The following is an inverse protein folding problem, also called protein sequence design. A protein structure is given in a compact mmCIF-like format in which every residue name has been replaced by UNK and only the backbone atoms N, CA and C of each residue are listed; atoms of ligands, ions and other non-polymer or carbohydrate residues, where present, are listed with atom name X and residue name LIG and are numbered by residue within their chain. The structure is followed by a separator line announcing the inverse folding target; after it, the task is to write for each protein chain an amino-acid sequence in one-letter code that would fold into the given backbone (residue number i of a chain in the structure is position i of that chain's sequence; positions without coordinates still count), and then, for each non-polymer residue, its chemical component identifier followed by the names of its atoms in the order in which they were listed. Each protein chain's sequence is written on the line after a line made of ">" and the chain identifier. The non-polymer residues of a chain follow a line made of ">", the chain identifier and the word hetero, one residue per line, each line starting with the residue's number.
data_IF_566650841054
#
_entry.id   IF_566650841054
#
_cell.length_a   1.000
_cell.length_b   1.000
_cell.length_c   1.000
_cell.angle_alpha   90.00
_cell.angle_beta   90.00
_cell.angle_gamma   90.00
#
_symmetry.space_group_name_H-M   'P 1'
#
loop_
_entity.id
_entity.type
_entity.pdbx_description
1 polymer ?
#
# COMPACT_ATOMS: atom_id res chain seq x y z
N UNK A 1 15.68 35.07 -19.74
CA UNK A 1 15.86 34.88 -18.38
C UNK A 1 16.71 34.12 -18.10
N UNK A 2 17.89 33.72 -17.41
CA UNK A 2 18.97 32.55 -16.44
C UNK A 2 17.64 31.92 -15.90
N UNK A 3 17.86 30.27 -16.06
CA UNK A 3 16.67 29.55 -15.12
C UNK A 3 17.83 28.92 -13.76
N UNK A 4 17.05 29.44 -12.83
CA UNK A 4 17.96 29.03 -11.76
C UNK A 4 18.77 28.11 -11.35
N UNK A 5 19.90 28.00 -11.18
CA UNK A 5 20.70 26.97 -11.12
C UNK A 5 20.52 26.66 -9.99
N UNK A 6 20.20 26.83 -8.76
CA UNK A 6 19.63 27.01 -7.50
C UNK A 6 18.28 25.48 -7.71
N UNK A 7 17.79 26.20 -8.34
CA UNK A 7 16.10 25.18 -8.19
C UNK A 7 16.71 23.61 -9.15
N UNK A 8 17.63 23.17 -9.96
CA UNK A 8 18.31 22.14 -10.36
C UNK A 8 19.21 21.43 -9.40
N UNK A 9 20.29 22.74 -8.37
CA UNK A 9 20.46 21.58 -7.52
C UNK A 9 20.20 20.98 -6.18
N UNK A 10 18.83 22.32 -5.87
CA UNK A 10 17.60 21.39 -5.09
C UNK A 10 16.41 20.29 -5.21
N UNK A 11 16.71 20.38 -6.94
CA UNK A 11 16.13 19.17 -7.77
C UNK A 11 16.72 18.08 -7.77
N UNK A 12 18.23 18.08 -8.12
CA UNK A 12 19.17 17.08 -8.49
C UNK A 12 19.16 16.52 -6.85
N UNK A 13 19.13 17.49 -6.25
CA UNK A 13 19.46 16.75 -4.63
C UNK A 13 18.53 16.29 -3.41
N UNK A 14 17.17 16.69 -3.98
CA UNK A 14 15.95 15.53 -3.60
C UNK A 14 15.64 14.63 -4.29
N UNK A 15 16.33 14.49 -6.01
CA UNK A 15 16.44 12.89 -6.97
C UNK A 15 17.87 12.16 -5.56
N UNK A 16 18.69 12.80 -5.02
CA UNK A 16 20.04 11.94 -4.58
C UNK A 16 19.64 11.26 -2.87
N UNK A 17 18.31 11.33 -2.46
CA UNK A 17 17.98 10.97 -1.60
C UNK A 17 17.60 9.13 -2.14
N UNK A 18 18.54 8.84 -2.16
CA UNK A 18 18.58 7.16 -2.64
C UNK A 18 17.50 6.45 -1.99
N UNK A 19 16.49 6.00 -2.60
CA UNK A 19 15.54 4.96 -2.05
C UNK A 19 15.84 3.76 -1.87
N UNK A 20 16.96 3.96 -0.65
CA UNK A 20 17.40 2.68 -0.13
C UNK A 20 16.30 1.73 0.12
N UNK A 21 16.57 0.64 -0.59
CA UNK A 21 15.75 -0.71 -0.93
C UNK A 21 15.76 -1.55 0.39
N UNK A 22 15.06 -1.49 1.48
CA UNK A 22 15.00 -1.84 2.59
C UNK A 22 14.87 -3.48 1.97
N UNK A 23 15.80 -3.97 2.28
CA UNK A 23 16.45 -5.33 1.74
C UNK A 23 16.12 -6.37 2.95
N UNK A 24 15.78 -6.21 4.14
CA UNK A 24 15.58 -7.00 5.14
C UNK A 24 13.27 -7.26 4.87
N UNK A 25 12.65 -6.12 4.87
CA UNK A 25 11.50 -6.20 4.49
C UNK A 25 11.22 -6.78 3.36
N UNK A 26 12.14 -6.86 2.45
CA UNK A 26 11.79 -7.55 0.76
C UNK A 26 11.96 -8.77 1.01
N UNK A 27 13.31 -9.61 1.61
CA UNK A 27 13.11 -10.56 2.01
C UNK A 27 12.39 -11.23 2.74
N UNK A 28 12.00 -10.79 3.91
CA UNK A 28 10.65 -11.12 5.07
C UNK A 28 9.39 -11.49 3.92
N UNK A 29 9.31 -10.46 3.82
CA UNK A 29 7.69 -10.42 2.27
C UNK A 29 7.97 -11.64 1.54
N UNK A 30 9.12 -11.94 0.79
CA UNK A 30 9.06 -12.75 -0.39
C UNK A 30 8.82 -14.51 0.77
N UNK A 31 9.43 -14.76 1.40
CA UNK A 31 9.24 -15.54 2.41
C UNK A 31 7.77 -15.76 2.82
N UNK A 32 6.82 -14.71 3.77
CA UNK A 32 5.58 -15.04 4.19
C UNK A 32 4.90 -15.27 2.70
N UNK A 33 5.13 -14.20 1.54
CA UNK A 33 4.21 -14.80 0.39
C UNK A 33 4.53 -15.72 -0.37
N UNK A 34 5.87 -16.67 -0.41
CA UNK A 34 5.56 -18.25 -0.15
C UNK A 34 5.09 -19.09 0.47
N UNK A 35 4.79 -18.79 1.76
CA UNK A 35 4.37 -19.72 3.05
C UNK A 35 3.30 -19.33 2.76
N UNK A 36 2.22 -18.37 2.14
CA UNK A 36 0.76 -18.14 1.73
C UNK A 36 0.53 -18.67 0.76
N UNK A 37 1.49 -18.66 -0.36
CA UNK A 37 1.28 -19.05 -1.50
C UNK A 37 1.41 -20.95 -1.57
N UNK A 38 1.75 -21.30 -0.53
CA UNK A 38 1.81 -22.56 -0.65
C UNK A 38 0.74 -23.19 0.34
N UNK A 39 0.11 -22.67 1.09
CA UNK A 39 -1.07 -22.72 1.98
C UNK A 39 -2.29 -22.69 1.14
N UNK A 40 -1.91 -21.50 0.22
CA UNK A 40 -3.46 -21.80 -0.56
C UNK A 40 -3.45 -22.83 -1.81
N UNK A 41 -1.95 -22.88 -2.31
CA UNK A 41 -2.01 -24.04 -3.07
C UNK A 41 -2.39 -25.67 -2.70
N UNK A 42 -1.65 -25.60 -1.40
CA UNK A 42 -2.45 -27.11 -0.69
C UNK A 42 -3.95 -27.35 -0.22
N UNK A 43 -4.46 -25.95 0.07
CA UNK A 43 -6.34 -25.95 -0.37
C UNK A 43 -6.89 -25.60 -1.84
N UNK A 44 -6.11 -26.25 -2.62
CA UNK A 44 -6.71 -26.11 -4.19
C UNK A 44 -6.57 -24.55 -4.84
N UNK A 45 -6.48 -23.99 -4.76
CA UNK A 45 -6.26 -22.51 -5.13
C UNK A 45 -4.65 -22.20 -5.79
N UNK A 46 -4.54 -22.06 -6.68
CA UNK A 46 -3.46 -21.17 -7.70
C UNK A 46 -3.15 -19.47 -7.56
N UNK A 47 -2.92 -19.30 -6.12
CA UNK A 47 -2.94 -17.56 -6.51
C UNK A 47 -1.94 -17.39 -7.86
N UNK A 48 -1.97 -16.09 -8.46
CA UNK A 48 -0.69 -15.33 -8.66
C UNK A 48 0.14 -14.08 -8.01
N UNK A 49 1.09 -14.48 -7.45
CA UNK A 49 2.04 -13.19 -6.55
C UNK A 49 2.06 -12.54 -7.31
N UNK A 50 1.16 -11.01 -7.17
CA UNK A 50 1.81 -9.78 -8.04
C UNK A 50 3.57 -9.37 -7.51
N UNK A 51 4.66 -8.88 -8.46
CA UNK A 51 5.26 -8.76 -8.69
C UNK A 51 5.50 -6.91 -7.89
N UNK A 52 5.42 -6.70 -6.93
CA UNK A 52 5.28 -4.94 -5.90
C UNK A 52 6.45 -4.89 -6.28
N UNK A 53 6.36 -3.24 -6.72
CA UNK A 53 7.88 -2.77 -6.53
C UNK A 53 7.80 -1.12 -5.66
N UNK A 54 6.60 -0.94 -5.30
CA UNK A 54 6.43 0.31 -3.94
C UNK A 54 5.32 -0.28 -2.62
N UNK A 55 5.68 0.33 -1.71
CA UNK A 55 4.36 0.45 -0.80
C UNK A 55 4.32 1.75 -0.15
N UNK A 56 3.28 2.34 0.23
CA UNK A 56 3.30 3.66 0.39
C UNK A 56 1.64 3.66 1.41
N UNK A 57 1.65 5.43 1.92
CA UNK A 57 0.91 5.68 2.55
C UNK A 57 0.21 6.88 2.19
N UNK A 58 -0.69 7.12 1.16
CA UNK A 58 -1.22 8.69 1.07
C UNK A 58 -1.97 9.32 1.97
N UNK A 59 -1.74 10.88 2.90
CA UNK A 59 -2.70 10.90 3.44
C UNK A 59 -3.63 12.52 2.87
N UNK A 60 -4.99 11.84 2.50
CA UNK A 60 -5.44 13.56 2.27
C UNK A 60 -6.09 14.17 3.37
N UNK A 61 -5.47 15.54 3.44
CA UNK A 61 -5.54 16.09 4.53
C UNK A 61 -6.61 17.21 4.61
N UNK A 62 -7.27 17.47 3.63
CA UNK A 62 -8.84 18.00 2.96
C UNK A 62 -9.34 17.40 3.69
N UNK A 63 -9.61 16.26 3.90
CA UNK A 63 -10.80 14.96 4.49
C UNK A 63 -11.04 15.12 5.92
N UNK A 64 -11.94 15.57 6.66
CA UNK A 64 -12.41 15.05 8.03
C UNK A 64 -13.03 13.96 8.55
N UNK A 65 -12.34 13.37 8.73
CA UNK A 65 -11.01 12.44 9.43
C UNK A 65 -10.51 12.63 8.55
N UNK A 66 -8.92 13.13 8.46
CA UNK A 66 -8.03 12.69 7.43
C UNK A 66 -7.64 11.32 6.51
N UNK A 67 -8.25 11.07 5.36
CA UNK A 67 -8.31 9.72 4.99
C UNK A 67 -6.28 9.17 4.71
N UNK A 68 -6.42 8.19 4.95
CA UNK A 68 -5.32 7.40 5.27
C UNK A 68 -5.82 6.36 4.04
N UNK A 69 -5.01 6.10 2.91
CA UNK A 69 -4.88 5.28 1.94
C UNK A 69 -3.67 4.47 1.53
N UNK A 70 -3.71 2.96 1.61
CA UNK A 70 -2.81 2.10 1.49
C UNK A 70 -2.72 2.48 0.09
N UNK A 71 -1.48 2.66 -0.24
CA UNK A 71 -1.00 2.36 -1.91
C UNK A 71 0.28 1.44 -1.96
N UNK A 72 -0.10 0.63 -3.42
CA UNK A 72 0.63 0.02 -3.82
C UNK A 72 1.00 0.07 -5.03
N UNK A 73 2.11 -0.16 -5.74
CA UNK A 73 2.13 0.11 -6.75
C UNK A 73 3.02 -1.05 -7.31
N UNK A 74 2.51 -1.71 -8.64
CA UNK A 74 2.75 -3.30 -8.80
C UNK A 74 3.41 -3.20 -10.83
N UNK A 75 4.40 -4.03 -10.57
CA UNK A 75 4.92 -3.89 -11.63
C UNK A 75 4.23 -5.19 -12.96
N UNK A 76 3.05 -4.74 -13.39
CA UNK A 76 1.94 -5.24 -13.91
C UNK A 76 1.51 -4.52 -15.01
N UNK A 77 1.27 -4.83 -15.95
CA UNK A 77 0.45 -4.23 -17.44
C UNK A 77 -1.15 -4.17 -16.49
N UNK A 78 -1.34 -5.21 -15.74
CA UNK A 78 -2.96 -5.27 -15.60
C UNK A 78 -3.87 -4.30 -15.13
N UNK A 79 -5.21 -3.92 -15.82
CA UNK A 79 -5.92 -2.96 -15.15
C UNK A 79 -7.25 -2.97 -13.79
N UNK A 80 -6.21 -2.38 -12.71
CA UNK A 80 -6.75 -2.91 -11.92
C UNK A 80 -8.40 -2.13 -11.35
N UNK A 81 -8.78 -0.71 -12.12
CA UNK A 81 -9.66 -0.34 -12.06
C UNK A 81 -11.50 -1.05 -12.05
N UNK A 82 -11.19 -1.42 -13.68
CA UNK A 82 -12.25 -2.00 -14.30
C UNK A 82 -12.34 -3.55 -13.75
N UNK A 83 -11.32 -4.46 -13.38
CA UNK A 83 -11.10 -5.91 -13.36
C UNK A 83 -11.24 -6.22 -11.65
N UNK A 84 -10.63 -5.32 -10.93
CA UNK A 84 -10.91 -6.01 -9.32
C UNK A 84 -11.98 -5.21 -8.90
N UNK A 85 -13.03 -6.14 -8.16
CA UNK A 85 -14.03 -5.61 -7.61
C UNK A 85 -13.96 -6.06 -6.22
N UNK A 86 -13.01 -6.44 -5.15
CA UNK A 86 -13.28 -6.89 -4.25
C UNK A 86 -11.47 -6.98 -3.97
N UNK A 87 -11.42 -6.13 -2.48
CA UNK A 87 -10.14 -6.62 -1.78
C UNK A 87 -10.56 -7.28 -0.54
N UNK A 88 -9.58 -8.15 0.08
CA UNK A 88 -9.86 -8.98 1.01
C UNK A 88 -8.58 -9.14 1.26
N UNK A 89 -8.72 -8.71 2.93
CA UNK A 89 -7.01 -8.46 3.89
C UNK A 89 -7.56 -9.66 5.18
N UNK A 90 -6.24 -10.44 4.92
CA UNK A 90 -6.03 -11.62 6.01
C UNK A 90 -6.06 -10.89 7.76
N UNK A 91 -6.38 -11.38 8.77
CA UNK A 91 -5.99 -11.17 10.21
C UNK A 91 -4.45 -10.47 9.95
N UNK A 92 -4.20 -8.83 10.28
CA UNK A 92 -2.88 -8.54 10.96
C UNK A 92 -1.54 -9.25 11.39
N UNK A 93 -0.41 -9.48 11.13
CA UNK A 93 0.73 -10.13 11.56
C UNK A 93 1.68 -9.10 12.65
N UNK A 94 2.10 -9.26 13.15
CA UNK A 94 2.91 -8.05 13.94
C UNK A 94 4.45 -8.56 12.96
N UNK A 95 5.37 -7.02 11.95
CA UNK A 95 5.89 -7.30 11.10
C UNK A 95 7.57 -6.97 12.02
N UNK A 96 8.49 -8.28 12.39
CA UNK A 96 9.17 -8.04 13.77
C UNK A 96 10.45 -7.34 13.42
N UNK A 97 10.62 -6.53 12.50
CA UNK A 97 11.96 -5.71 12.14
C UNK A 97 11.50 -4.24 12.30
N UNK A 98 10.29 -3.54 12.20
CA UNK A 98 9.99 -2.21 12.59
C UNK A 98 8.23 -2.05 13.59
N UNK A 99 8.99 -1.38 14.73
CA UNK A 99 7.63 -1.17 15.47
C UNK A 99 7.02 -0.72 15.58
N UNK A 100 5.54 -0.74 15.72
CA UNK A 100 4.24 -0.20 14.85
C UNK A 100 3.83 -0.35 13.22
N UNK A 101 4.61 -1.46 12.67
CA UNK A 101 4.19 -1.69 11.33
C UNK A 101 3.29 -3.27 11.63
N UNK A 102 2.84 -3.76 10.80
CA UNK A 102 2.09 -4.76 10.55
C UNK A 102 2.15 -5.65 9.57
N UNK A 103 1.86 -6.63 9.03
CA UNK A 103 2.08 -7.77 7.99
C UNK A 103 0.65 -8.28 7.51
N UNK A 104 -0.11 -8.23 5.88
CA UNK A 104 -0.94 -8.57 5.77
C UNK A 104 -0.86 -9.38 4.56
N UNK A 105 -1.65 -10.16 4.53
CA UNK A 105 -1.70 -10.67 3.05
C UNK A 105 -3.13 -10.12 2.16
N UNK A 106 -3.18 -9.22 0.63
CA UNK A 106 -4.05 -9.43 0.14
C UNK A 106 -4.46 -9.52 -0.72
N UNK A 107 -5.94 -9.92 -1.01
CA UNK A 107 -6.01 -10.88 -2.41
C UNK A 107 -7.04 -9.65 -2.71
N UNK A 108 -7.01 -10.20 -4.23
CA UNK A 108 -7.38 -8.73 -4.79
C UNK A 108 -8.37 -9.83 -5.84
N UNK A 109 -9.53 -9.91 -5.79
CA UNK A 109 -10.62 -10.47 -6.88
C UNK A 109 -10.83 -10.03 -7.68
N UNK A 110 -11.31 -10.78 -8.88
CA UNK A 110 -11.40 -9.93 -10.41
C UNK A 110 -12.28 -10.39 -10.84
N UNK A 111 -13.18 -9.60 -11.50
CA UNK A 111 -14.54 -10.32 -12.38
C UNK A 111 -13.83 -11.01 -13.44
N UNK A 112 -14.45 -12.59 -13.73
CA UNK A 112 -14.08 -13.52 -14.57
C UNK A 112 -12.53 -14.02 -14.95
N UNK A 113 -11.71 -13.95 -13.57
CA UNK A 113 -10.75 -14.82 -13.15
C UNK A 113 -11.18 -15.41 -12.09
N UNK A 114 -10.93 -16.80 -12.29
CA UNK A 114 -10.97 -17.48 -11.35
C UNK A 114 -9.97 -18.01 -10.57
N UNK A 115 -8.77 -16.71 -10.55
CA UNK A 115 -7.17 -16.93 -10.13
C UNK A 115 -7.32 -15.59 -9.06
N UNK A 116 -7.42 -15.85 -7.56
CA UNK A 116 -6.95 -14.83 -6.82
C UNK A 116 -5.41 -14.14 -7.14
N UNK A 117 -5.48 -13.02 -7.27
CA UNK A 117 -4.13 -12.22 -7.25
C UNK A 117 -3.69 -12.04 -5.58
N UNK A 118 -2.62 -12.01 -5.35
CA UNK A 118 -1.78 -12.07 -3.89
C UNK A 118 -0.86 -10.90 -4.28
N UNK A 119 -0.69 -10.10 -2.83
CA UNK A 119 -0.02 -8.87 -2.62
C UNK A 119 0.44 -9.30 -1.30
N UNK A 120 1.71 -9.52 -0.84
CA UNK A 120 2.15 -9.37 0.73
C UNK A 120 2.24 -7.45 0.97
N UNK A 121 1.67 -7.09 1.96
CA UNK A 121 1.50 -6.14 2.69
C UNK A 121 2.07 -5.94 3.71
N UNK A 122 3.30 -4.81 4.11
CA UNK A 122 3.54 -3.98 5.25
C UNK A 122 3.07 -2.74 5.58
N UNK A 123 2.38 -2.37 6.63
CA UNK A 123 1.93 -1.27 7.02
C UNK A 123 2.17 -0.59 8.31
N UNK A 124 2.33 0.98 8.29
CA UNK A 124 2.52 1.28 9.70
C UNK A 124 1.17 1.23 10.36
N UNK A 125 0.93 0.93 11.39
CA UNK A 125 -0.59 0.45 12.46
C UNK A 125 -1.19 1.95 12.75
N UNK A 126 -0.29 2.87 12.93
CA UNK A 126 -0.54 4.30 12.90
C UNK A 126 0.36 4.76 12.05
N UNK A 127 -0.81 6.77 11.82
CA UNK A 127 0.05 7.54 10.84
C UNK A 127 -0.06 8.68 11.66
N UNK A 128 0.84 9.62 11.39
CA UNK A 128 1.31 11.07 11.78
C UNK A 128 -0.17 12.06 11.18
N UNK A 129 -0.89 12.60 11.66
CA UNK A 129 -1.58 13.65 10.70
C UNK A 129 -1.48 14.70 11.49
N UNK A 130 -1.24 15.90 10.24
CA UNK A 130 -0.65 17.26 10.57
C UNK A 130 -2.18 17.98 10.56
N UNK A 131 -2.54 18.76 11.24
CA UNK A 131 -3.97 19.47 11.57
C UNK A 131 -3.68 20.78 10.23
N UNK A 132 -4.40 20.85 9.59
CA UNK A 132 -4.83 21.65 8.29
C UNK A 132 -4.10 23.33 9.07
N UNK A 133 -3.19 24.04 8.00
CA UNK A 133 -2.82 25.14 8.80
C UNK A 133 -3.82 26.52 9.20
N UNK A 134 -4.95 26.45 8.86
CA UNK A 134 -6.14 27.05 9.61
C UNK A 134 -6.69 26.94 11.08
N UNK A 135 -6.55 25.80 11.54
CA UNK A 135 -6.17 25.40 12.68
C UNK A 135 -5.10 25.63 13.77
N UNK A 136 -4.82 27.19 13.87
CA UNK A 136 -3.80 27.64 14.90
C UNK A 136 -3.56 26.86 16.42
N UNK A 137 -2.72 26.10 16.65
CA UNK A 137 -2.44 25.59 17.79
C UNK A 137 -2.73 24.13 18.38
N UNK A 138 -3.52 23.35 17.24
CA UNK A 138 -3.83 21.93 17.35
C UNK A 138 -2.42 21.14 17.29
N UNK A 139 -1.59 20.48 18.41
CA UNK A 139 -0.96 19.41 17.64
C UNK A 139 -0.77 18.54 17.01
N UNK A 140 0.16 17.90 16.36
CA UNK A 140 -0.05 16.56 14.94
C UNK A 140 -0.66 15.67 16.42
N UNK A 141 -1.14 14.76 15.41
CA UNK A 141 -1.98 14.03 16.24
C UNK A 141 -1.62 12.28 15.42
N UNK A 142 -1.60 11.42 15.63
CA UNK A 142 -1.59 9.90 15.15
C UNK A 142 -3.10 9.31 14.85
N UNK A 143 -3.32 9.15 13.85
CA UNK A 143 -4.18 8.11 13.34
C UNK A 143 -4.61 6.55 13.03
N UNK A 144 -5.08 6.04 13.09
CA UNK A 144 -4.91 3.90 12.62
C UNK A 144 -5.41 4.21 11.26
N UNK A 145 -4.38 2.96 11.02
CA UNK A 145 -4.18 2.82 9.43
C UNK A 145 -5.48 1.11 9.45
N UNK A 146 -6.28 1.50 9.77
CA UNK A 146 -7.45 0.33 9.60
C UNK A 146 -7.75 -0.96 7.96
N UNK A 147 -6.81 -0.21 7.03
CA UNK A 147 -6.80 -0.82 5.98
C UNK A 147 -7.96 -0.70 5.10
N UNK A 148 -9.03 0.01 5.43
CA UNK A 148 -10.35 0.57 4.45
C UNK A 148 -9.58 1.03 3.18
N UNK A 149 -8.83 1.54 2.76
CA UNK A 149 -8.63 2.52 1.87
C UNK A 149 -7.39 1.91 0.94
N UNK A 150 -7.75 1.81 -0.16
CA UNK A 150 -6.60 1.17 -1.47
C UNK A 150 -6.49 2.44 -2.25
N UNK A 151 -5.08 2.03 -3.05
CA UNK A 151 -5.05 3.04 -4.14
C UNK A 151 -3.93 2.23 -4.84
N UNK A 152 -4.32 1.28 -5.97
CA UNK A 152 -3.40 0.34 -6.31
C UNK A 152 -2.88 1.02 -7.78
N UNK A 153 -1.50 0.99 -8.08
CA UNK A 153 -0.80 1.64 -9.54
C UNK A 153 -0.27 0.43 -9.95
N UNK A 154 -0.84 0.52 -11.29
CA UNK A 154 0.02 -0.36 -12.42
C UNK A 154 1.70 -0.14 -13.40
N UNK A 155 1.92 -0.68 -13.70
CA UNK A 155 3.31 -0.11 -14.25
C UNK A 155 3.27 0.85 -15.37
N UNK A 156 1.95 1.06 -15.82
CA UNK A 156 1.58 2.04 -17.09
C UNK A 156 1.68 3.79 -15.81
N UNK A 157 0.90 3.89 -14.72
CA UNK A 157 0.63 4.50 -13.80
C UNK A 157 -0.37 4.60 -13.81
N UNK A 158 -1.33 4.08 -14.60
CA UNK A 158 -2.85 3.66 -14.02
C UNK A 158 -2.66 3.37 -12.59
N UNK A 159 -4.21 3.87 -12.62
CA UNK A 159 -4.25 4.57 -10.69
C UNK A 159 -5.85 3.92 -10.26
N UNK A 160 -6.19 3.20 -9.50
CA UNK A 160 -7.56 2.20 -9.40
C UNK A 160 -7.57 2.48 -7.67
N UNK A 161 -8.79 3.23 -7.67
CA UNK A 161 -9.24 3.47 -5.76
C UNK A 161 -10.17 2.15 -5.29
N UNK A 162 -9.99 1.59 -4.17
CA UNK A 162 -10.94 0.91 -3.63
C UNK A 162 -10.89 0.89 -2.19
N UNK A 163 -12.33 0.73 -2.10
CA UNK A 163 -12.76 0.83 -0.87
C UNK A 163 -13.08 -0.25 0.03
N UNK A 164 -12.70 -1.06 1.27
CA UNK A 164 -13.26 -1.88 1.70
C UNK A 164 -14.03 -1.52 3.08
N UNK A 165 -15.59 -1.64 2.18
CA UNK A 165 -16.45 -2.21 3.25
C UNK A 165 -16.75 -3.52 4.04
N UNK A 166 -16.67 -3.50 5.11
CA UNK A 166 -17.23 -4.38 6.09
C UNK A 166 -18.30 -5.40 5.62
N UNK A 167 -18.14 -6.33 5.04
CA UNK A 167 -19.34 -7.23 5.00
C UNK A 167 -19.89 -7.72 6.30
N UNK A 168 -20.94 -7.50 6.87
CA UNK A 168 -21.82 -7.61 7.83
C UNK A 168 -22.15 -8.83 7.51
N UNK A 169 -21.93 -9.58 8.63
CA UNK A 169 -21.98 -11.19 9.06
C UNK A 169 -23.39 -11.31 8.51
N UNK A 170 -24.30 -12.59 7.82
CA UNK A 170 -25.32 -12.66 7.63
C UNK A 170 -25.36 -13.63 8.32
#
# INVERSE_FOLDING_TARGET
>A
MPIDKSIHEELAKAVEDEVEVDSVAKEWLAERAAQETERLKAAGVKPLLLPVRNYGIVKYEDHKPVLIVNRIEINTGFDFEQRVKQIMVSDPQTYPHKENYSYVNVLLLTENMNIPLLVPYIYPTTVKVTPPPETKGKKSGTQKNDLQEWLLINAKGARARHSIHEYHSV
#
